data_IF_844484544951
#
_entry.id   IF_844484544951
#
_cell.length_a   1.000
_cell.length_b   1.000
_cell.length_c   1.000
_cell.angle_alpha   90.00
_cell.angle_beta   90.00
_cell.angle_gamma   90.00
#
_symmetry.space_group_name_H-M   'P 1'
#
loop_
_entity.id
_entity.type
_entity.pdbx_description
1 polymer ?
#
# COMPACT_ATOMS: atom_id res chain seq x y z
N UNK A 1 20.41 8.69 13.06
CA UNK A 1 19.42 7.93 12.21
C UNK A 1 18.96 6.69 12.11
N UNK A 2 18.23 5.92 12.69
CA UNK A 2 17.96 4.59 12.40
C UNK A 2 17.74 4.31 11.12
N UNK A 3 18.29 3.60 9.99
CA UNK A 3 18.29 3.18 8.92
C UNK A 3 17.18 1.91 8.94
N UNK A 4 15.93 2.12 8.34
CA UNK A 4 15.28 0.99 8.33
C UNK A 4 15.85 -0.14 7.47
N UNK A 5 15.78 -1.55 8.31
CA UNK A 5 16.35 -2.82 8.05
C UNK A 5 15.57 -3.26 6.82
N UNK A 6 15.67 -2.53 5.58
CA UNK A 6 15.34 -2.75 4.58
C UNK A 6 16.39 -3.48 3.92
N UNK A 7 16.02 -4.94 2.90
CA UNK A 7 17.67 -4.82 1.85
C UNK A 7 18.33 -3.42 1.18
N UNK A 8 17.37 -2.78 0.00
CA UNK A 8 17.86 -1.96 -0.34
C UNK A 8 17.79 -0.34 -0.03
N UNK A 9 18.15 0.39 0.69
CA UNK A 9 17.93 2.17 0.54
C UNK A 9 16.72 3.06 0.31
N UNK A 10 15.89 3.35 0.48
CA UNK A 10 14.75 4.17 0.29
C UNK A 10 15.63 4.91 -0.97
N UNK A 11 14.85 4.99 -2.61
CA UNK A 11 14.94 5.94 -3.29
C UNK A 11 13.54 6.34 -3.86
N UNK A 12 13.66 7.61 -3.74
CA UNK A 12 12.33 8.26 -3.80
C UNK A 12 12.49 8.71 -5.75
N UNK A 13 13.25 7.80 -6.33
CA UNK A 13 12.87 8.09 -7.74
C UNK A 13 13.13 6.68 -7.83
N UNK A 14 13.47 5.77 -7.54
CA UNK A 14 13.02 4.47 -8.05
C UNK A 14 11.56 3.83 -8.39
N UNK A 15 11.79 3.18 -9.95
CA UNK A 15 10.47 2.99 -10.38
C UNK A 15 9.93 2.02 -10.32
N UNK A 16 8.71 1.71 -9.30
CA UNK A 16 8.05 0.83 -8.66
C UNK A 16 7.41 0.29 -9.70
N UNK A 17 7.78 -0.92 -10.26
CA UNK A 17 6.75 -1.67 -11.48
C UNK A 17 4.99 -2.24 -10.66
N UNK A 18 4.34 -1.44 -11.24
CA UNK A 18 2.88 -1.42 -11.08
C UNK A 18 2.25 -1.99 -12.39
N UNK A 19 2.51 -2.39 -13.06
CA UNK A 19 1.58 -3.19 -14.79
C UNK A 19 1.42 -3.90 -14.29
N UNK A 20 2.21 -5.33 -13.62
CA UNK A 20 2.43 -6.81 -13.49
C UNK A 20 2.07 -7.03 -12.13
N UNK A 21 1.93 -8.19 -11.53
CA UNK A 21 1.57 -8.56 -10.28
C UNK A 21 3.25 -9.28 -9.92
N UNK A 22 3.63 -9.92 -11.21
CA UNK A 22 4.64 -10.66 -10.66
C UNK A 22 6.45 -9.60 -10.33
N UNK A 23 6.41 -8.72 -11.47
CA UNK A 23 7.34 -7.45 -11.10
C UNK A 23 7.14 -7.41 -10.09
N UNK A 24 5.69 -6.51 -9.91
CA UNK A 24 5.54 -5.91 -8.08
C UNK A 24 6.17 -6.84 -7.46
N UNK A 25 5.62 -7.93 -7.16
CA UNK A 25 6.10 -9.16 -6.16
C UNK A 25 7.58 -9.10 -5.64
N UNK A 26 8.20 -9.44 -6.94
CA UNK A 26 9.67 -9.68 -7.52
C UNK A 26 10.62 -8.78 -6.96
N UNK A 27 10.25 -6.89 -6.83
CA UNK A 27 10.91 -5.99 -7.08
C UNK A 27 10.56 -5.56 -5.53
N UNK A 28 9.85 -5.95 -5.26
CA UNK A 28 9.50 -6.07 -3.52
C UNK A 28 10.18 -6.48 -2.64
N UNK A 29 10.51 -7.95 -3.47
CA UNK A 29 10.64 -8.82 -1.99
C UNK A 29 12.10 -8.65 -2.39
N UNK A 30 13.02 -7.87 -3.19
CA UNK A 30 14.41 -7.79 -3.63
C UNK A 30 14.49 -6.24 -2.99
N UNK A 31 13.97 -5.15 -2.85
CA UNK A 31 14.10 -4.24 -2.51
C UNK A 31 13.73 -3.71 -1.06
N UNK A 32 12.39 -4.40 -0.52
CA UNK A 32 12.24 -3.90 0.87
C UNK A 32 12.48 -5.41 1.60
N UNK A 33 11.84 -6.80 1.12
CA UNK A 33 12.23 -7.83 1.92
C UNK A 33 11.11 -8.23 2.28
N UNK A 34 9.81 -7.42 1.64
CA UNK A 34 8.20 -7.47 2.33
C UNK A 34 7.52 -9.17 2.10
N UNK A 35 6.93 -9.59 2.24
CA UNK A 35 5.76 -10.99 2.19
C UNK A 35 5.35 -11.16 0.80
N UNK A 36 5.76 -12.01 0.35
CA UNK A 36 5.21 -11.93 -0.91
C UNK A 36 3.86 -12.41 -0.96
N UNK A 37 3.40 -13.38 0.02
CA UNK A 37 1.37 -13.33 -0.01
C UNK A 37 0.96 -11.90 0.38
N UNK A 38 1.34 -11.36 1.27
CA UNK A 38 0.55 -10.39 1.53
C UNK A 38 0.91 -9.01 -0.15
N UNK A 39 2.16 -9.18 -0.58
CA UNK A 39 2.11 -7.89 -1.51
C UNK A 39 1.12 -8.38 -2.52
N UNK A 40 0.93 -10.05 -2.87
CA UNK A 40 -0.16 -10.14 -3.79
C UNK A 40 -1.36 -10.15 -2.99
N UNK A 41 -1.85 -9.90 -2.21
CA UNK A 41 -2.68 -9.01 -1.93
C UNK A 41 -3.14 -7.68 -1.73
N UNK A 42 -1.89 -7.07 -1.78
CA UNK A 42 -2.20 -5.46 -2.03
C UNK A 42 -2.32 -5.25 -3.07
N UNK A 43 -1.21 -6.32 -4.21
CA UNK A 43 -1.39 -5.61 -5.75
C UNK A 43 -2.81 -6.16 -5.69
N UNK A 44 -4.13 -6.90 -5.21
CA UNK A 44 -5.67 -7.62 -6.32
C UNK A 44 -6.21 -6.30 -5.72
N UNK A 45 -5.73 -5.60 -4.39
CA UNK A 45 -7.05 -4.95 -3.92
C UNK A 45 -6.09 -3.57 -4.84
N UNK A 46 -5.01 -3.25 -4.87
CA UNK A 46 -4.54 -2.06 -6.12
C UNK A 46 -5.54 -2.17 -7.40
N UNK A 47 -5.43 -3.39 -8.07
CA UNK A 47 -6.22 -3.39 -9.01
C UNK A 47 -7.27 -3.14 -9.13
N UNK A 48 -7.91 -3.35 -7.97
CA UNK A 48 -9.53 -2.97 -7.80
C UNK A 48 -9.97 -1.80 -7.61
N UNK A 49 -8.26 -0.83 -6.90
CA UNK A 49 -8.79 0.65 -6.44
C UNK A 49 -8.60 1.30 -7.98
N UNK A 50 -7.68 1.00 -8.60
CA UNK A 50 -7.43 1.48 -9.98
C UNK A 50 -9.03 1.28 -10.95
N UNK A 51 -9.29 0.62 -10.97
CA UNK A 51 -10.56 0.17 -11.72
C UNK A 51 -11.78 1.02 -11.10
N UNK A 52 -11.87 1.06 -9.43
CA UNK A 52 -12.93 1.84 -9.16
C UNK A 52 -12.46 3.26 -9.34
N UNK A 53 -11.49 4.23 -9.87
CA UNK A 53 -10.77 5.32 -9.81
C UNK A 53 -10.70 5.21 -7.85
N UNK A 54 -10.46 5.03 -7.24
CA UNK A 54 -10.46 5.44 -5.69
C UNK A 54 -8.57 5.38 -5.61
N UNK A 55 -7.81 5.39 -7.30
CA UNK A 55 -6.37 5.91 -7.32
C UNK A 55 -6.35 6.20 -8.21
N UNK A 56 -6.18 7.47 -9.11
CA UNK A 56 -6.19 7.96 -10.19
C UNK A 56 -4.92 8.17 -10.77
N UNK A 57 -3.45 9.46 -10.18
CA UNK A 57 -2.58 9.51 -10.94
C UNK A 57 -1.45 7.98 -10.31
N UNK A 58 -0.14 8.83 -11.19
CA UNK A 58 0.81 7.49 -10.48
C UNK A 58 1.34 7.77 -9.07
N UNK A 59 1.35 8.52 -9.07
CA UNK A 59 1.46 8.94 -7.08
C UNK A 59 1.18 8.21 -6.68
N UNK A 60 -0.04 8.68 -6.27
CA UNK A 60 -1.51 7.98 -5.34
C UNK A 60 -1.20 6.29 -5.49
N UNK A 61 -1.06 5.61 -6.45
CA UNK A 61 -0.70 4.48 -7.22
C UNK A 61 0.57 4.06 -6.52
N UNK A 62 1.39 4.81 -7.01
CA UNK A 62 2.75 4.18 -6.20
C UNK A 62 2.88 4.22 -4.54
N UNK A 63 1.74 5.42 -4.10
CA UNK A 63 1.69 5.95 -2.59
C UNK A 63 1.00 5.00 -1.70
N UNK A 64 -0.36 3.87 -2.78
CA UNK A 64 -0.70 2.88 -2.03
C UNK A 64 -0.14 1.33 -2.35
N UNK A 65 0.79 1.05 -3.26
CA UNK A 65 1.71 0.37 -3.22
C UNK A 65 3.05 0.39 -2.57
N UNK A 66 3.78 1.52 -2.23
CA UNK A 66 4.84 1.13 -1.39
C UNK A 66 4.24 1.12 0.24
N UNK A 67 3.04 1.58 0.76
CA UNK A 67 2.44 1.06 2.06
C UNK A 67 1.72 -0.03 2.65
N UNK A 68 2.60 -1.14 3.20
CA UNK A 68 2.75 -2.21 3.82
C UNK A 68 1.08 -1.76 5.04
N UNK A 69 -0.33 -1.94 4.47
CA UNK A 69 -0.59 -1.72 5.46
C UNK A 69 -1.83 -2.97 6.54
N UNK A 70 -0.51 -3.89 7.10
CA UNK A 70 -0.65 -4.88 7.56
C UNK A 70 0.14 -4.25 8.55
N UNK A 71 1.06 -3.89 8.81
CA UNK A 71 2.12 -2.89 9.49
C UNK A 71 1.40 -1.96 10.44
N UNK A 72 -0.25 -1.73 9.94
CA UNK A 72 -0.94 -0.55 10.44
C UNK A 72 -2.36 -1.73 11.20
N UNK A 73 -2.76 -2.89 10.72
CA UNK A 73 -3.46 -3.27 11.81
C UNK A 73 -3.63 -4.16 12.87
N UNK A 74 -3.88 -4.87 13.89
CA UNK A 74 -3.78 -5.44 14.77
C UNK A 74 -3.62 -6.79 14.28
N UNK A 75 -2.85 -7.80 15.00
CA UNK A 75 -2.41 -9.26 14.79
C UNK A 75 -3.85 -9.90 14.05
N UNK A 76 -4.84 -10.01 14.88
CA UNK A 76 -6.21 -10.48 14.57
C UNK A 76 -6.68 -9.96 13.53
N UNK A 77 -6.34 -8.74 12.38
CA UNK A 77 -7.16 -8.26 11.59
C UNK A 77 -5.97 -8.49 10.27
N UNK A 78 -4.47 -9.35 10.40
CA UNK A 78 -3.29 -9.48 9.62
C UNK A 78 -4.54 -9.95 8.22
N UNK A 79 -5.11 -10.66 8.19
CA UNK A 79 -5.94 -11.98 7.29
C UNK A 79 -6.59 -10.87 6.29
N UNK A 80 -6.87 -9.89 7.29
CA UNK A 80 -8.54 -8.83 6.18
C UNK A 80 -7.23 -7.30 6.25
N UNK A 81 -6.25 -7.38 6.16
CA UNK A 81 -5.30 -5.89 5.90
C UNK A 81 -6.13 -5.52 4.40
N UNK A 82 -5.77 -6.12 3.47
CA UNK A 82 -6.45 -5.49 1.71
C UNK A 82 -7.74 -6.15 1.94
N UNK A 83 -8.87 -5.80 2.97
CA UNK A 83 -10.24 -6.05 2.29
C UNK A 83 -10.78 -4.71 1.96
N UNK A 84 -11.48 -4.28 1.51
CA UNK A 84 -11.99 -3.18 1.42
C UNK A 84 -12.60 -2.11 2.23
N UNK A 85 -12.48 -3.30 3.98
CA UNK A 85 -13.17 -2.95 5.01
C UNK A 85 -12.58 -2.14 6.04
N UNK A 86 -13.50 -1.43 6.74
CA UNK A 86 -12.61 -0.45 7.99
C UNK A 86 -12.74 -1.76 9.14
N UNK A 87 -11.28 -2.16 10.03
CA UNK A 87 -10.49 -2.48 10.56
C UNK A 87 -10.55 -2.03 11.83
N UNK A 88 -11.11 -2.37 13.07
CA UNK A 88 -10.87 -1.87 14.34
C UNK A 88 -8.98 -1.93 14.86
N UNK A 89 -8.79 -0.56 15.21
CA UNK A 89 -7.28 -1.00 15.88
C UNK A 89 -7.28 -0.43 17.64
N UNK A 90 -8.33 -0.85 17.89
CA UNK A 90 -8.15 -0.68 19.40
C UNK A 90 -8.81 0.91 19.35
N UNK A 91 -9.28 1.16 21.20
CA UNK A 91 -9.42 2.67 21.17
C UNK A 91 -10.69 2.81 20.81
N UNK A 92 -11.50 1.99 20.39
CA UNK A 92 -12.77 2.67 19.78
C UNK A 92 -12.63 3.36 18.66
N UNK A 93 -11.39 2.68 18.55
CA UNK A 93 -11.19 3.68 16.21
C UNK A 93 -11.16 2.47 15.28
N UNK A 94 -11.17 2.84 14.43
CA UNK A 94 -10.66 2.13 13.05
C UNK A 94 -9.88 2.44 11.73
N UNK A 95 -8.83 1.81 11.50
CA UNK A 95 -8.18 1.94 9.99
C UNK A 95 -9.63 2.03 9.11
N UNK A 96 -9.48 3.49 8.19
CA UNK A 96 -10.50 3.43 6.94
C UNK A 96 -9.66 2.57 5.84
N UNK A 97 -11.03 2.23 5.44
CA UNK A 97 -10.79 1.37 3.79
C UNK A 97 -10.26 1.67 3.15
N UNK A 98 -9.10 0.71 2.05
CA UNK A 98 -8.18 1.09 1.29
C UNK A 98 -8.99 2.30 0.12
N UNK A 99 -10.37 2.06 -0.04
CA UNK A 99 -11.09 2.30 -1.04
C UNK A 99 -10.94 4.06 -0.99
N UNK A 100 -11.88 4.44 0.75
CA UNK A 100 -11.60 5.43 1.72
C UNK A 100 -10.55 6.37 0.98
N UNK A 101 -9.44 5.80 2.14
CA UNK A 101 -8.22 6.69 1.98
C UNK A 101 -7.44 6.77 0.66
N UNK A 102 -7.57 6.24 -0.73
CA UNK A 102 -7.15 6.18 -2.06
C UNK A 102 -8.42 7.51 -2.54
N UNK A 103 -9.32 8.09 -2.07
CA UNK A 103 -9.95 8.70 -2.59
C UNK A 103 -9.90 10.43 -1.87
N UNK A 104 -10.21 9.92 -0.77
CA UNK A 104 -9.01 11.36 0.09
C UNK A 104 -8.19 11.99 -0.56
N UNK A 105 -7.11 10.64 -0.63
CA UNK A 105 -5.91 11.43 -1.24
C UNK A 105 -5.82 11.66 -2.66
N UNK A 106 -6.91 11.31 -3.26
CA UNK A 106 -6.99 12.15 -4.45
C UNK A 106 -7.80 13.14 -4.76
N UNK A 107 -8.61 13.48 -4.12
CA UNK A 107 -9.34 14.59 -4.18
C UNK A 107 -8.53 15.30 -3.13
N UNK A 108 -7.94 15.69 -2.28
CA UNK A 108 -7.02 16.81 -2.08
C UNK A 108 -5.58 17.11 -2.72
N UNK A 109 -5.70 16.71 -3.43
CA UNK A 109 -4.16 16.51 -4.60
C UNK A 109 -3.06 17.04 -4.52
N UNK A 110 -1.99 15.72 -3.36
CA UNK A 110 -1.45 16.36 -2.31
C UNK A 110 -0.63 17.15 -3.53
N UNK A 111 0.21 18.40 -3.14
CA UNK A 111 1.31 19.03 -4.02
C UNK A 111 2.56 19.34 -2.85
N UNK A 112 3.50 18.72 -3.74
CA UNK A 112 4.90 19.42 -2.99
C UNK A 112 5.93 20.74 -3.87
N UNK A 113 5.85 21.32 -2.58
CA UNK A 113 6.86 22.39 -3.31
C UNK A 113 8.38 22.21 -3.57
#
# INVERSE_FOLDING_TARGET
AVKAAVPVPYDRNAEVPFKDKKSFIDWMVANRGEDPKLLAERFDRFQIMVYNKDVLDDRNKRAFLLTPREEFVLPQNLGRAYDHAFLDIGYGVTISGPHLVGRMTTSIDVQFD
#
